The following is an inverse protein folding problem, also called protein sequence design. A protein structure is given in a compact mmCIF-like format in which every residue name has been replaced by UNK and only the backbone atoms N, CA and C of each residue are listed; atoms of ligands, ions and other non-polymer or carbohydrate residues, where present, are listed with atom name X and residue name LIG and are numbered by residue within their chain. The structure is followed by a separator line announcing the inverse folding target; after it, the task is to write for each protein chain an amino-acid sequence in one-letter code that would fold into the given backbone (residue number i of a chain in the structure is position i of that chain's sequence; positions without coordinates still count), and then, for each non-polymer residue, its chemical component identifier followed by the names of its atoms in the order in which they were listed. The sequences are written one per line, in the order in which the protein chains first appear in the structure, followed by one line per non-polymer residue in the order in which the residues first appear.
data_IF_220763671590
#
_entry.id   IF_220763671590
#
_cell.length_a   1.000
_cell.length_b   1.000
_cell.length_c   1.000
_cell.angle_alpha   90.00
_cell.angle_beta   90.00
_cell.angle_gamma   90.00
#
_symmetry.space_group_name_H-M   'P 1'
#
loop_
_entity.id
_entity.type
_entity.pdbx_description
1 polymer ?
#
# COMPACT_ATOMS: atom_id res chain seq x y z
N UNK A 1 29.13 0.69 -3.56
CA UNK A 1 27.82 0.36 -2.83
C UNK A 1 27.43 -1.06 -2.91
N UNK A 2 27.02 -1.57 -1.20
CA UNK A 2 26.92 -2.54 -1.08
C UNK A 2 24.87 -2.71 -1.45
N UNK A 3 24.76 -3.48 -2.49
CA UNK A 3 23.42 -4.31 -2.54
C UNK A 3 22.87 -5.10 -1.42
N UNK A 4 22.27 -4.25 -0.77
CA UNK A 4 21.41 -4.88 0.03
C UNK A 4 20.04 -5.52 -0.82
N UNK A 5 20.17 -7.16 -0.20
CA UNK A 5 18.55 -7.55 -0.76
C UNK A 5 17.62 -7.12 -0.09
N UNK A 6 15.84 -7.35 -0.54
CA UNK A 6 15.17 -7.17 0.63
C UNK A 6 15.01 -7.60 1.61
N UNK A 7 14.70 -7.68 3.15
CA UNK A 7 14.19 -8.65 3.62
C UNK A 7 12.95 -9.56 3.81
N UNK A 8 13.03 -10.37 4.19
CA UNK A 8 11.54 -11.60 3.65
C UNK A 8 10.61 -10.97 4.61
N UNK A 9 8.90 -11.14 4.10
CA UNK A 9 8.07 -10.34 4.52
C UNK A 9 7.95 -10.29 6.14
N UNK A 10 7.46 -9.59 7.36
CA UNK A 10 7.57 -9.71 8.14
C UNK A 10 8.69 -10.16 9.04
N UNK A 11 10.09 -9.90 8.62
CA UNK A 11 11.24 -10.06 9.61
C UNK A 11 11.38 -9.11 10.56
N UNK A 12 10.81 -7.96 10.33
CA UNK A 12 10.57 -6.82 11.69
C UNK A 12 9.05 -7.15 12.13
N UNK A 13 9.02 -8.13 12.89
CA UNK A 13 7.93 -8.52 13.08
C UNK A 13 7.78 -7.92 15.12
N UNK A 14 8.26 -7.26 15.24
CA UNK A 14 8.32 -6.39 16.27
C UNK A 14 8.10 -4.59 16.12
N UNK A 15 7.88 -4.15 14.83
CA UNK A 15 8.49 -3.04 13.95
C UNK A 15 6.63 -2.82 13.64
N UNK A 16 5.19 -3.38 14.27
CA UNK A 16 4.00 -3.20 14.28
C UNK A 16 3.59 -1.24 14.35
N UNK A 17 3.18 -1.31 13.28
CA UNK A 17 2.32 0.78 12.82
C UNK A 17 1.12 0.09 13.73
N UNK A 18 1.00 1.79 14.28
CA UNK A 18 -0.96 1.68 15.07
C UNK A 18 -1.36 1.12 14.81
N UNK A 19 -1.82 0.65 13.37
CA UNK A 19 -2.99 -0.01 12.37
C UNK A 19 -2.85 -1.91 12.61
N UNK A 20 -1.79 -2.23 12.68
CA UNK A 20 -1.14 -3.65 12.41
C UNK A 20 -0.85 -4.37 11.23
N UNK A 21 -0.25 -3.17 10.76
CA UNK A 21 0.82 -3.38 9.64
C UNK A 21 2.50 -3.18 9.74
N UNK A 22 2.77 -4.34 8.95
CA UNK A 22 4.19 -4.41 8.69
C UNK A 22 5.05 -3.57 8.11
N UNK A 23 6.75 -3.50 7.61
CA UNK A 23 7.20 -3.64 6.56
C UNK A 23 6.61 -2.12 5.51
N UNK A 24 6.37 -1.22 6.29
CA UNK A 24 5.96 0.16 5.61
C UNK A 24 6.65 1.47 5.20
N UNK A 25 7.82 0.60 5.96
CA UNK A 25 9.13 1.95 6.02
C UNK A 25 10.51 1.07 5.89
N UNK A 26 11.33 1.12 4.24
CA UNK A 26 12.00 0.45 4.37
C UNK A 26 11.75 -0.80 3.44
N UNK A 27 12.22 -1.53 3.34
CA UNK A 27 12.46 -2.92 2.90
C UNK A 27 12.53 -2.66 0.75
N UNK A 28 10.99 -2.38 0.19
CA UNK A 28 10.59 -2.13 -0.92
C UNK A 28 10.01 -0.82 -1.26
N UNK A 29 9.49 -0.21 -1.88
CA UNK A 29 8.93 1.04 -2.56
C UNK A 29 7.73 0.59 -3.09
N UNK A 30 6.27 0.99 -2.62
CA UNK A 30 5.27 0.17 -2.53
C UNK A 30 4.47 0.84 -3.35
N UNK A 31 3.81 0.31 -4.24
CA UNK A 31 2.85 1.55 -5.37
C UNK A 31 1.60 1.44 -4.43
N UNK A 32 0.69 3.02 -5.15
CA UNK A 32 -0.67 3.22 -4.61
C UNK A 32 -1.13 4.13 -5.97
N UNK A 33 -2.38 3.92 -6.15
CA UNK A 33 -3.38 4.28 -6.56
C UNK A 33 -3.23 5.50 -7.41
N UNK A 34 -3.02 6.41 -6.24
CA UNK A 34 -2.52 7.78 -6.42
C UNK A 34 -2.01 8.33 -7.64
N UNK A 35 -1.86 9.02 -8.46
CA UNK A 35 -1.44 9.75 -9.75
C UNK A 35 -1.05 11.36 -8.93
N UNK A 36 0.36 11.36 -9.01
CA UNK A 36 1.07 12.72 -8.10
C UNK A 36 1.51 13.31 -9.46
N UNK A 37 1.98 12.72 -10.31
CA UNK A 37 2.60 13.51 -11.88
C UNK A 37 1.93 13.40 -13.01
N UNK A 38 0.98 14.22 -13.58
CA UNK A 38 0.64 13.40 -15.35
C UNK A 38 0.43 11.99 -14.88
N UNK A 39 1.00 11.14 -15.69
CA UNK A 39 0.78 9.93 -15.95
C UNK A 39 1.41 8.90 -14.72
N UNK A 40 2.65 9.27 -14.08
CA UNK A 40 3.07 8.93 -12.74
C UNK A 40 2.11 8.63 -11.36
N UNK A 41 2.22 7.09 -11.05
CA UNK A 41 1.87 7.01 -10.06
C UNK A 41 2.18 6.67 -8.71
N UNK A 42 2.03 7.09 -7.58
CA UNK A 42 2.32 7.55 -6.54
C UNK A 42 3.50 5.53 -5.52
N UNK A 43 4.08 6.08 -5.50
CA UNK A 43 4.89 4.89 -4.06
C UNK A 43 5.46 5.31 -2.99
N UNK A 44 5.30 4.98 -2.07
CA UNK A 44 5.55 4.89 -0.45
C UNK A 44 6.62 3.76 0.07
N UNK A 45 7.32 4.47 0.96
CA UNK A 45 7.79 3.52 2.70
C UNK A 45 9.58 3.68 2.23
N UNK A 46 9.89 3.81 0.63
CA UNK A 46 11.47 3.69 0.81
C UNK A 46 11.83 2.35 0.54
N UNK A 47 13.28 1.80 -0.08
CA UNK A 47 13.20 0.69 0.36
C UNK A 47 14.78 0.53 0.16
N UNK A 48 15.28 -0.87 0.35
CA UNK A 48 16.62 -1.28 0.60
C UNK A 48 17.64 -0.44 0.00
N UNK A 49 18.01 -0.51 -0.83
CA UNK A 49 18.63 0.16 -1.75
C UNK A 49 19.32 1.79 -1.62
N UNK A 50 18.43 2.20 -0.18
CA UNK A 50 18.11 3.91 0.00
C UNK A 50 19.97 3.62 0.96
N UNK A 51 20.61 4.64 0.91
CA UNK A 51 22.05 5.10 1.66
C UNK A 51 21.21 6.51 2.60
N UNK A 52 22.63 6.96 3.48
CA UNK A 52 22.29 7.87 4.55
C UNK A 52 22.10 8.91 4.58
N UNK A 53 22.13 9.09 2.65
CA UNK A 53 21.82 10.89 2.08
C UNK A 53 20.29 10.84 1.38
N UNK A 54 19.61 9.64 1.84
CA UNK A 54 18.44 9.27 1.42
C UNK A 54 17.22 9.04 1.93
N UNK A 55 17.60 9.89 3.18
CA UNK A 55 16.86 8.96 4.65
C UNK A 55 15.42 9.51 4.14
N UNK A 56 15.37 10.90 3.59
CA UNK A 56 13.93 11.64 3.61
C UNK A 56 13.14 10.54 2.65
N UNK A 57 13.36 9.29 2.07
CA UNK A 57 12.20 8.99 1.52
C UNK A 57 12.16 7.88 2.24
N UNK A 58 12.61 7.46 3.45
CA UNK A 58 11.85 6.82 4.41
C UNK A 58 10.93 7.28 5.36
N UNK A 59 10.90 8.63 4.86
CA UNK A 59 9.85 9.78 5.87
C UNK A 59 8.47 8.77 5.45
N UNK A 60 7.50 8.63 6.18
CA UNK A 60 6.23 7.90 6.14
C UNK A 60 5.25 9.13 5.78
N UNK A 61 6.02 10.50 5.56
CA UNK A 61 4.84 12.35 5.00
C UNK A 61 5.54 11.71 3.03
N UNK A 62 6.60 11.31 3.05
CA UNK A 62 7.43 11.37 1.56
C UNK A 62 6.30 10.66 0.33
N UNK A 63 6.32 11.21 -0.49
CA UNK A 63 5.70 10.95 -1.85
C UNK A 63 6.74 10.76 -3.26
N UNK A 64 6.92 9.66 -3.31
CA UNK A 64 7.39 9.19 -4.41
C UNK A 64 6.36 8.76 -5.77
N UNK A 65 7.34 9.20 -6.84
CA UNK A 65 6.15 8.88 -8.39
C UNK A 65 6.70 8.20 -9.17
N UNK A 66 6.53 7.33 -10.08
CA UNK A 66 7.23 6.71 -11.28
C UNK A 66 5.86 6.11 -12.45
N UNK A 67 6.62 6.65 -13.27
CA UNK A 67 6.00 5.86 -14.71
C UNK A 67 5.52 4.17 -14.27
N UNK A 68 3.58 3.92 -14.64
CA UNK A 68 3.67 2.79 -14.12
C UNK A 68 4.06 1.26 -15.08
N UNK A 69 4.96 2.14 -15.84
CA UNK A 69 5.19 0.80 -16.51
C UNK A 69 6.52 0.28 -16.54
N UNK A 70 7.57 0.96 -15.45
CA UNK A 70 8.58 0.52 -14.96
C UNK A 70 8.58 -0.27 -13.85
N UNK A 71 9.46 -1.57 -14.11
CA UNK A 71 9.96 -2.32 -13.47
C UNK A 71 10.84 -2.44 -12.39
N UNK A 72 11.27 -2.79 -11.47
CA UNK A 72 12.80 -2.24 -10.85
C UNK A 72 12.71 -3.15 -9.50
N UNK A 73 13.91 -3.90 -9.47
CA UNK A 73 13.91 -4.96 -8.40
C UNK A 73 13.69 -4.48 -6.63
N UNK A 74 13.56 -2.54 -6.58
CA UNK A 74 13.13 -2.79 -5.15
C UNK A 74 11.75 -2.19 -5.21
N UNK A 75 10.76 -2.30 -6.19
CA UNK A 75 9.37 -1.95 -5.83
C UNK A 75 8.85 -2.96 -6.01
N UNK A 76 7.35 -3.07 -5.05
CA UNK A 76 6.44 -4.06 -5.00
C UNK A 76 5.09 -3.21 -4.68
N UNK A 77 4.38 -3.99 -3.84
CA UNK A 77 2.77 -3.62 -3.49
C UNK A 77 2.31 -4.15 -2.78
N UNK A 78 1.43 -3.10 -1.66
CA UNK A 78 0.82 -4.24 -0.53
C UNK A 78 -0.93 -4.27 -1.47
N UNK A 79 -1.82 -4.94 -0.97
CA UNK A 79 -3.46 -5.02 -1.25
C UNK A 79 -3.94 -4.55 -0.29
N UNK A 80 -5.01 -3.77 -0.05
CA UNK A 80 -6.24 -3.31 0.63
C UNK A 80 -7.15 -3.12 -0.04
N UNK A 81 -8.48 -3.58 1.11
CA UNK A 81 -9.75 -4.09 0.98
C UNK A 81 -10.16 -2.47 1.41
N UNK A 82 -11.24 -2.24 0.64
CA UNK A 82 -11.94 -1.16 1.94
C UNK A 82 -13.49 -1.39 1.38
N UNK A 83 -14.38 -1.55 2.62
CA UNK A 83 -15.43 -2.09 2.96
C UNK A 83 -16.03 -1.16 1.76
N UNK A 84 -16.96 -1.74 0.62
CA UNK A 84 -18.09 -0.82 0.26
C UNK A 84 -19.27 -0.23 1.34
N UNK A 85 -19.47 1.54 1.37
CA UNK A 85 -20.28 1.88 2.35
C UNK A 85 -21.45 1.28 2.02
N UNK A 86 -22.34 1.08 0.83
CA UNK A 86 -23.39 0.86 0.24
C UNK A 86 -23.56 -0.88 -0.15
N UNK A 87 -22.22 -1.67 -0.09
CA UNK A 87 -22.93 -3.25 -0.29
C UNK A 87 -23.51 -3.56 1.10
N UNK A 88 -23.32 -3.03 2.40
CA UNK A 88 -24.08 -3.75 3.19
C UNK A 88 -25.66 -2.91 3.34
N UNK A 89 -25.73 -2.06 2.85
CA UNK A 89 -27.21 -1.07 2.75
C UNK A 89 -27.77 -1.57 1.50
N UNK A 90 -27.12 -2.38 0.46
CA UNK A 90 -27.79 -2.59 -0.34
C UNK A 90 -28.46 -4.67 -0.47
N UNK A 91 -27.59 -4.96 0.80
CA UNK A 91 -27.82 -6.22 0.98
C UNK A 91 -28.86 -6.51 2.10
N UNK A 92 -28.61 -5.43 3.02
CA UNK A 92 -30.26 -5.03 3.90
C UNK A 92 -31.42 -4.91 3.17
N UNK A 93 -31.25 -3.86 2.40
CA UNK A 93 -32.37 -3.21 1.47
C UNK A 93 -32.76 -4.25 0.39
N UNK A 94 -32.02 -4.77 -0.01
CA UNK A 94 -32.72 -6.35 -1.07
C UNK A 94 -33.07 -7.27 0.20
N UNK A 95 -32.89 -7.89 1.44
CA UNK A 95 -33.21 -8.77 2.33
C UNK A 95 -34.54 -8.42 2.81
N UNK A 96 -34.77 -6.88 3.18
CA UNK A 96 -36.32 -6.24 3.52
C UNK A 96 -37.07 -6.31 2.41
N UNK A 97 -36.55 -6.65 0.94
CA UNK A 97 -37.82 -6.64 -0.28
C UNK A 97 -37.76 -7.77 -0.44
N UNK A 98 -37.04 -8.77 -0.10
CA UNK A 98 -37.34 -10.33 -0.33
C UNK A 98 -38.32 -10.85 0.98
N UNK A 99 -38.42 -9.98 2.46
CA UNK A 99 -38.88 -10.68 2.75
C UNK A 99 -40.41 -10.22 3.11
N UNK A 100 -40.32 -8.66 2.60
CA UNK A 100 -41.76 -7.73 2.23
C UNK A 100 -42.72 -8.84 1.30
N UNK A 101 -41.87 -9.32 0.19
CA UNK A 101 -42.93 -10.22 -1.26
C UNK A 101 -43.12 -11.55 -0.47
N UNK A 102 -42.56 -12.32 0.71
CA UNK A 102 -43.02 -12.91 1.35
C UNK A 102 -44.49 -13.32 2.21
N UNK A 103 -44.97 -12.09 2.12
CA UNK A 103 -46.14 -11.67 2.81
C UNK A 103 -47.24 -11.43 2.36
#
# INVERSE_FOLDING_TARGET
MRSHNPAVVGFFGECESPYGTFDQGGNVWEWNETVIDGSEYGRRGGGFHLDSHQDLHLHASNRSSRDPADEIAHTGFRVAEVPEPAALALLALGGLAMIRRRK
#
